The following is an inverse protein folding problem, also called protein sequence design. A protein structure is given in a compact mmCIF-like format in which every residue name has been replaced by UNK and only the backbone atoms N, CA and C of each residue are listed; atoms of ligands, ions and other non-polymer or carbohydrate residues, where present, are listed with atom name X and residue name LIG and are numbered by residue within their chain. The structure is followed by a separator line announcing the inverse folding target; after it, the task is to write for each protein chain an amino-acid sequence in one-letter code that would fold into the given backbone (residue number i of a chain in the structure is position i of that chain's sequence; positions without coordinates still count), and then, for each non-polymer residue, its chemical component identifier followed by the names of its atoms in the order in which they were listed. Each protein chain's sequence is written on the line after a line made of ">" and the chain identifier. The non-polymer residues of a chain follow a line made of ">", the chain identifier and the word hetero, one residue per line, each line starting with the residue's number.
data_IF_828734200318
#
_entry.id   IF_828734200318
#
_cell.length_a   1.000
_cell.length_b   1.000
_cell.length_c   1.000
_cell.angle_alpha   90.00
_cell.angle_beta   90.00
_cell.angle_gamma   90.00
#
_symmetry.space_group_name_H-M   'P 1'
#
loop_
_entity.id
_entity.type
_entity.pdbx_description
1 polymer ?
#
# COMPACT_ATOMS: atom_id res chain seq x y z
N UNK A 1 3.07 -22.54 1.71
CA UNK A 1 3.82 -21.17 1.22
C UNK A 1 2.91 -21.19 -0.42
N UNK A 2 2.61 -20.10 -0.31
CA UNK A 2 2.31 -19.73 -1.82
C UNK A 2 2.62 -18.83 -2.37
N UNK A 3 3.05 -19.54 -3.76
CA UNK A 3 3.67 -18.76 -4.74
C UNK A 3 3.20 -17.00 -4.90
N UNK A 4 4.06 -16.25 -4.85
CA UNK A 4 3.82 -14.53 -4.76
C UNK A 4 4.99 -14.00 -5.70
N UNK A 5 4.42 -12.89 -6.39
CA UNK A 5 5.41 -12.02 -7.11
C UNK A 5 5.96 -11.01 -5.83
N UNK A 6 7.03 -10.31 -6.11
CA UNK A 6 7.66 -9.33 -5.55
C UNK A 6 6.77 -8.14 -4.98
N UNK A 7 5.97 -7.82 -5.53
CA UNK A 7 4.87 -6.62 -5.80
C UNK A 7 4.06 -7.22 -4.47
N UNK A 8 3.64 -8.29 -5.00
CA UNK A 8 2.62 -8.69 -3.51
C UNK A 8 3.12 -8.98 -2.09
N UNK A 9 5.10 -9.30 -2.21
CA UNK A 9 5.50 -9.74 -0.69
C UNK A 9 5.85 -8.11 -0.59
N UNK A 10 6.01 -7.51 -1.26
CA UNK A 10 6.47 -5.93 -0.56
C UNK A 10 5.19 -5.45 0.02
N UNK A 11 4.25 -5.19 -0.88
CA UNK A 11 2.64 -4.79 -0.67
C UNK A 11 2.40 -5.38 1.23
N UNK A 12 2.98 -6.98 0.89
CA UNK A 12 2.58 -7.41 2.23
C UNK A 12 3.25 -7.16 3.51
N UNK A 13 4.15 -6.87 3.38
CA UNK A 13 5.42 -5.85 4.96
C UNK A 13 4.64 -4.75 4.80
N UNK A 14 4.53 -3.93 4.10
CA UNK A 14 4.25 -2.81 3.80
C UNK A 14 2.93 -2.45 4.86
N UNK A 15 2.08 -3.08 4.33
CA UNK A 15 0.58 -3.08 4.66
C UNK A 15 0.71 -3.17 6.28
N UNK A 16 1.18 -4.57 6.63
CA UNK A 16 1.54 -4.68 7.73
C UNK A 16 1.81 -3.78 9.26
N UNK A 17 3.22 -2.80 8.59
CA UNK A 17 3.87 -2.40 9.46
C UNK A 17 4.04 -0.80 9.29
N UNK A 18 2.65 -0.33 8.36
CA UNK A 18 2.27 0.94 8.47
C UNK A 18 1.03 1.35 8.66
N UNK A 19 0.91 2.23 8.97
CA UNK A 19 -1.08 3.00 9.19
C UNK A 19 -0.96 3.84 8.06
N UNK A 20 -0.20 4.00 7.04
CA UNK A 20 -0.37 4.84 6.27
C UNK A 20 0.01 4.86 4.71
N UNK A 21 -0.47 4.72 3.62
CA UNK A 21 0.04 5.22 2.47
C UNK A 21 -0.01 6.02 1.13
N UNK A 22 0.53 6.82 1.02
CA UNK A 22 0.58 7.89 0.35
C UNK A 22 1.17 7.62 -1.18
N UNK A 23 0.08 7.63 -2.28
CA UNK A 23 0.02 7.25 -3.06
C UNK A 23 0.24 7.51 -4.37
N UNK A 24 0.90 7.16 -5.63
CA UNK A 24 0.73 7.73 -6.93
C UNK A 24 1.27 6.12 -7.82
N UNK A 25 0.13 6.13 -8.83
CA UNK A 25 -0.01 5.00 -10.04
C UNK A 25 1.76 5.41 -11.06
N UNK A 26 2.97 4.00 -10.88
CA UNK A 26 3.87 4.29 -11.85
C UNK A 26 4.26 2.74 -12.07
N UNK A 27 4.35 2.46 -13.18
CA UNK A 27 5.00 1.09 -13.46
C UNK A 27 6.58 1.25 -13.62
N UNK A 28 6.36 -0.12 -13.03
CA UNK A 28 5.81 -1.16 -12.64
C UNK A 28 5.89 -1.69 -11.24
N UNK A 29 5.80 -0.14 -10.09
CA UNK A 29 5.47 -0.35 -8.76
C UNK A 29 3.83 -0.31 -8.29
N UNK A 30 2.62 0.15 -9.55
CA UNK A 30 1.20 0.46 -9.04
C UNK A 30 0.30 -0.86 -8.45
N UNK A 31 0.58 -1.89 -8.80
CA UNK A 31 0.45 -2.92 -8.19
C UNK A 31 0.63 -3.18 -6.83
N UNK A 32 1.36 -2.56 -6.22
CA UNK A 32 2.07 -2.61 -4.85
C UNK A 32 0.50 -1.41 -3.78
N UNK A 33 0.56 -0.57 -4.51
CA UNK A 33 -0.89 0.45 -4.30
C UNK A 33 -2.20 -0.16 -4.31
N UNK A 34 -2.59 -0.36 -5.36
CA UNK A 34 -3.54 -1.54 -5.60
C UNK A 34 -4.18 -2.27 -4.61
N UNK A 35 -2.80 -3.04 -4.37
CA UNK A 35 -3.45 -4.27 -3.06
C UNK A 35 -3.30 -3.68 -1.84
N UNK A 36 -2.21 -2.54 -1.51
CA UNK A 36 -2.69 -1.73 0.09
C UNK A 36 -3.80 -1.22 -0.05
N UNK A 37 -4.47 -0.75 -1.47
CA UNK A 37 -6.34 -0.31 -1.02
C UNK A 37 -7.08 -1.28 -1.08
N UNK A 38 -6.65 -2.37 -1.93
CA UNK A 38 -7.58 -3.57 -2.18
C UNK A 38 -7.71 -4.70 -0.35
N UNK A 39 -6.79 -4.43 -0.08
CA UNK A 39 -6.58 -4.80 1.77
C UNK A 39 -7.36 -3.94 2.20
N UNK A 40 -7.27 -3.04 2.60
CA UNK A 40 -8.01 -1.63 3.73
C UNK A 40 -8.86 -1.32 3.05
N UNK A 41 -10.00 -1.53 1.62
CA UNK A 41 -10.96 -1.79 1.43
C UNK A 41 -12.37 -2.90 1.89
N UNK A 42 -11.28 -3.93 2.51
CA UNK A 42 -11.53 -5.40 3.14
C UNK A 42 -11.84 -5.06 4.05
N UNK A 43 -11.30 -4.46 4.67
CA UNK A 43 -10.84 -3.90 6.38
C UNK A 43 -9.40 -5.11 6.66
N UNK A 44 -8.32 -5.40 6.10
CA UNK A 44 -7.48 -5.91 6.48
C UNK A 44 -6.84 -5.74 7.68
N UNK A 45 -6.52 -6.00 8.82
CA UNK A 45 -5.87 -4.86 10.20
C UNK A 45 -4.37 -5.16 9.70
N UNK A 46 -3.42 -4.14 9.63
CA UNK A 46 -2.37 -4.14 9.89
C UNK A 46 -1.65 -4.50 11.81
N UNK A 47 -0.18 -4.35 11.95
CA UNK A 47 0.24 -4.93 13.16
C UNK A 47 0.15 -4.39 14.33
N UNK A 48 -0.86 -3.01 14.11
CA UNK A 48 -1.12 -1.93 15.05
C UNK A 48 -3.06 -2.28 15.57
N UNK A 49 -3.48 -2.86 14.81
CA UNK A 49 -5.22 -3.26 14.75
C UNK A 49 -6.15 -2.36 14.21
N UNK A 50 -5.40 -1.62 13.10
CA UNK A 50 -6.21 -0.75 12.09
C UNK A 50 -6.40 -0.74 10.95
N UNK A 51 -7.04 -0.37 10.06
CA UNK A 51 -7.09 -0.59 8.80
C UNK A 51 -6.15 0.44 7.92
N UNK A 52 -5.71 0.28 7.50
CA UNK A 52 -4.39 0.89 6.97
C UNK A 52 -4.98 2.21 5.90
N UNK A 53 -4.38 3.31 6.08
CA UNK A 53 -5.14 4.50 5.33
C UNK A 53 -4.28 4.46 3.93
N UNK A 54 -5.11 4.70 3.36
CA UNK A 54 -4.68 4.91 1.56
C UNK A 54 -4.66 6.15 0.95
N UNK A 55 -4.14 6.88 0.44
CA UNK A 55 -4.53 8.24 -0.43
C UNK A 55 -3.86 8.48 -1.61
N UNK A 56 -4.82 8.40 -2.52
CA UNK A 56 -3.50 8.70 -3.80
C UNK A 56 -3.88 10.22 -3.99
N UNK A 57 -2.85 10.66 -4.81
CA UNK A 57 -2.37 12.06 -4.92
C UNK A 57 -2.07 11.96 -6.00
N UNK A 58 -1.78 13.35 -7.03
CA UNK A 58 -1.93 13.92 -8.12
C UNK A 58 -0.74 13.42 -8.91
N UNK A 59 0.92 13.51 -8.40
CA UNK A 59 2.02 13.21 -8.46
C UNK A 59 2.72 12.90 -7.55
N UNK A 60 4.11 11.74 -7.70
CA UNK A 60 5.25 11.42 -6.78
C UNK A 60 5.34 12.06 -5.99
N UNK A 61 5.64 13.65 -6.43
CA UNK A 61 6.70 14.56 -5.61
C UNK A 61 5.20 15.06 -4.84
N UNK A 62 4.52 15.21 -4.84
CA UNK A 62 3.02 15.47 -4.11
C UNK A 62 2.84 13.98 -2.83
N UNK A 63 2.88 12.56 -3.40
CA UNK A 63 3.27 11.64 -2.50
C UNK A 63 4.22 11.45 -1.63
N UNK A 64 5.88 12.39 -1.82
CA UNK A 64 6.79 12.35 -1.26
C UNK A 64 6.71 13.94 -0.34
N UNK A 65 5.93 14.82 -0.63
CA UNK A 65 5.90 15.98 0.14
C UNK A 65 4.55 15.74 1.27
N UNK A 66 3.87 14.68 1.25
CA UNK A 66 3.33 14.62 1.85
C UNK A 66 3.33 13.38 3.32
N UNK A 67 4.78 12.46 2.76
CA UNK A 67 5.02 11.37 3.65
C UNK A 67 5.55 12.08 5.05
#
# INVERSE_FOLDING_TARGET
>A
MQPIDGNTAAAHIAYYLCDNSLIFPISPSSPMAELVDEWASKGRLNAFDQVHRVTELNHEGGAAGAL
#
